data_IF_845200412982
#
_entry.id   IF_845200412982
#
_cell.length_a   1.000
_cell.length_b   1.000
_cell.length_c   1.000
_cell.angle_alpha   90.00
_cell.angle_beta   90.00
_cell.angle_gamma   90.00
#
_symmetry.space_group_name_H-M   'P 1'
#
loop_
_entity.id
_entity.type
_entity.pdbx_description
1 polymer ?
#
# COMPACT_ATOMS: atom_id res chain seq x y z
N UNK A 1 -8.74 35.05 23.56
CA UNK A 1 -9.11 33.77 22.97
C UNK A 1 -8.75 34.10 21.56
N UNK A 2 -7.64 33.59 20.47
CA UNK A 2 -7.28 33.63 19.56
C UNK A 2 -6.75 32.29 19.13
N UNK A 3 -7.90 31.27 18.86
CA UNK A 3 -7.67 30.04 18.13
C UNK A 3 -8.01 30.14 16.56
N UNK A 4 -6.63 31.21 15.90
CA UNK A 4 -6.43 30.99 14.75
C UNK A 4 -6.00 29.96 14.07
N UNK A 5 -6.86 28.84 13.70
CA UNK A 5 -5.49 27.56 13.10
C UNK A 5 -5.58 28.06 11.89
N UNK A 6 -5.71 28.92 11.14
CA UNK A 6 -5.20 29.22 9.73
C UNK A 6 -5.79 28.38 8.79
N UNK A 7 -7.15 27.46 8.97
CA UNK A 7 -6.92 26.57 7.73
C UNK A 7 -8.23 27.80 6.71
N UNK A 8 -7.58 28.98 6.21
CA UNK A 8 -8.34 29.51 4.87
C UNK A 8 -8.98 28.60 3.80
N UNK A 9 -10.14 28.48 3.52
CA UNK A 9 -10.75 27.73 2.70
C UNK A 9 -10.14 28.30 1.38
N UNK A 10 -9.55 27.12 0.49
CA UNK A 10 -8.84 26.71 -0.49
C UNK A 10 -9.68 27.47 -1.56
N UNK A 11 -9.55 28.32 -2.63
CA UNK A 11 -10.93 28.90 -3.59
C UNK A 11 -11.26 27.90 -4.41
N UNK A 12 -12.51 28.29 -4.49
CA UNK A 12 -13.30 26.95 -5.22
C UNK A 12 -12.75 27.19 -7.07
N UNK A 13 -11.81 25.92 -7.16
CA UNK A 13 -10.97 25.48 -8.42
C UNK A 13 -11.68 24.56 -9.20
N UNK A 14 -11.93 25.09 -10.22
CA UNK A 14 -12.32 23.75 -11.28
C UNK A 14 -11.62 22.78 -11.81
N UNK A 15 -11.48 21.76 -11.04
CA UNK A 15 -10.22 20.74 -10.78
C UNK A 15 -10.89 19.14 -11.74
N UNK A 16 -9.86 18.31 -12.18
CA UNK A 16 -10.90 17.25 -12.63
C UNK A 16 -10.40 16.01 -11.55
N UNK A 17 -9.83 16.45 -10.51
CA UNK A 17 -9.96 16.00 -9.68
C UNK A 17 -10.12 16.52 -8.25
N UNK A 18 -11.14 16.00 -6.80
CA UNK A 18 -11.06 16.63 -5.84
C UNK A 18 -9.71 16.71 -4.53
N UNK A 19 -8.82 16.16 -4.96
CA UNK A 19 -7.85 15.61 -3.97
C UNK A 19 -7.58 14.79 -2.84
N UNK A 20 -8.99 14.23 -3.43
CA UNK A 20 -9.17 12.88 -2.16
C UNK A 20 -8.62 11.51 -2.55
N UNK A 21 -7.94 10.61 -1.99
CA UNK A 21 -7.19 9.58 -3.07
C UNK A 21 -8.28 8.80 -3.80
N UNK A 22 -9.90 8.79 -3.49
CA UNK A 22 -10.38 8.02 -4.40
C UNK A 22 -10.54 8.98 -5.90
N UNK A 23 -10.05 10.18 -5.69
CA UNK A 23 -10.01 11.36 -6.69
C UNK A 23 -9.49 12.16 -6.92
N UNK A 24 -7.78 11.77 -6.73
CA UNK A 24 -7.10 12.59 -6.45
C UNK A 24 -6.94 13.59 -7.89
N UNK A 25 -5.45 14.45 -6.97
CA UNK A 25 -5.60 15.38 -8.23
C UNK A 25 -4.95 15.28 -9.41
N UNK A 26 -5.24 16.09 -10.95
CA UNK A 26 -4.34 15.60 -11.59
C UNK A 26 -3.13 16.63 -11.67
N UNK A 27 -1.49 16.20 -11.93
CA UNK A 27 -0.56 17.53 -11.39
C UNK A 27 -0.91 18.70 -12.46
N UNK A 28 -2.06 18.93 -13.27
CA UNK A 28 -2.50 20.23 -13.13
C UNK A 28 -3.35 20.92 -12.78
N UNK A 29 -3.91 19.67 -12.08
CA UNK A 29 -4.92 20.55 -11.15
C UNK A 29 -4.15 21.08 -9.97
N UNK A 30 -3.31 20.32 -8.98
CA UNK A 30 -2.15 20.57 -7.98
C UNK A 30 -1.13 21.68 -8.07
N UNK A 31 -1.11 21.53 -9.23
CA UNK A 31 0.11 22.95 -10.04
C UNK A 31 -1.31 24.18 -9.48
N UNK A 32 -2.69 24.05 -10.07
CA UNK A 32 -3.17 25.46 -10.07
C UNK A 32 -3.64 25.43 -8.62
N UNK A 33 -4.19 24.60 -8.14
CA UNK A 33 -4.71 24.50 -6.21
C UNK A 33 -3.85 25.27 -5.70
N UNK A 34 -2.41 24.85 -5.62
CA UNK A 34 -1.03 25.41 -5.09
C UNK A 34 -0.85 26.63 -5.46
N UNK A 35 -0.78 27.23 -6.82
CA UNK A 35 -0.36 28.56 -7.36
C UNK A 35 -1.99 29.36 -6.65
N UNK A 36 -2.93 29.13 -6.00
CA UNK A 36 -3.67 29.88 -5.58
C UNK A 36 -3.66 30.24 -3.75
N UNK A 37 -2.39 29.57 -3.38
CA UNK A 37 -1.98 29.53 -2.36
C UNK A 37 -1.27 31.19 -2.18
N UNK A 38 -1.48 31.61 -0.84
CA UNK A 38 -0.53 33.06 -0.49
C UNK A 38 0.82 32.72 0.14
N UNK A 39 1.98 33.16 -0.57
CA UNK A 39 3.31 33.50 0.48
C UNK A 39 3.35 34.69 0.68
N UNK A 40 3.95 34.44 2.00
CA UNK A 40 4.26 35.74 3.08
C UNK A 40 5.92 35.74 3.20
N UNK A 41 6.27 34.48 4.06
CA UNK A 41 7.68 34.00 3.83
C UNK A 41 7.56 32.80 4.74
N UNK A 42 8.48 32.71 4.99
CA UNK A 42 8.81 30.97 4.93
C UNK A 42 8.58 30.58 6.70
N UNK A 43 7.82 31.13 7.39
CA UNK A 43 7.44 31.33 8.68
C UNK A 43 5.44 31.22 8.45
N UNK A 44 5.16 32.20 7.43
CA UNK A 44 3.98 32.32 7.51
C UNK A 44 3.66 32.05 5.70
N UNK A 45 2.43 31.47 5.41
CA UNK A 45 2.51 30.78 3.90
C UNK A 45 1.30 29.95 4.00
N UNK A 46 0.38 29.91 3.30
CA UNK A 46 -0.86 29.31 3.07
C UNK A 46 -0.52 27.99 2.21
N UNK A 47 -0.92 26.46 2.86
CA UNK A 47 -0.95 25.34 2.67
C UNK A 47 -2.36 24.45 2.59
N UNK A 48 -2.62 23.05 1.70
CA UNK A 48 -3.43 22.59 1.68
C UNK A 48 -3.58 21.62 3.32
N UNK A 49 -4.02 21.22 3.30
CA UNK A 49 -4.43 19.72 4.08
C UNK A 49 -3.53 18.35 3.19
N UNK A 50 -3.80 17.69 3.44
CA UNK A 50 -2.87 16.40 2.58
C UNK A 50 -4.51 16.21 1.56
N UNK A 51 -3.43 15.80 0.42
CA UNK A 51 -4.08 15.48 -0.64
C UNK A 51 -3.06 14.86 -1.32
N UNK A 52 -3.74 14.01 -2.36
CA UNK A 52 -3.36 13.04 -3.20
C UNK A 52 -3.60 13.57 -4.82
N UNK A 53 -2.04 13.49 -5.01
CA UNK A 53 -1.91 13.57 -6.94
C UNK A 53 -1.63 12.46 -7.30
N UNK A 54 -2.29 12.16 -8.20
CA UNK A 54 -1.74 10.94 -9.27
C UNK A 54 -1.35 11.49 -10.87
N UNK A 55 0.42 10.74 -11.08
CA UNK A 55 0.90 11.29 -12.19
C UNK A 55 1.88 10.12 -12.60
N UNK A 56 2.66 10.24 -13.69
CA UNK A 56 3.31 9.92 -13.99
C UNK A 56 4.85 10.63 -13.95
N UNK A 57 5.83 10.62 -13.59
CA UNK A 57 7.18 10.65 -13.44
C UNK A 57 7.91 10.86 -14.69
N UNK A 58 7.34 12.22 -14.98
CA UNK A 58 8.53 13.11 -16.41
C UNK A 58 9.88 13.12 -16.26
N UNK A 59 10.23 13.50 -15.63
CA UNK A 59 12.03 14.00 -14.98
C UNK A 59 12.03 13.30 -13.37
N UNK A 60 13.32 13.23 -13.26
CA UNK A 60 13.32 13.53 -12.11
C UNK A 60 14.43 14.29 -12.29
N UNK A 61 14.60 15.28 -10.66
CA UNK A 61 14.73 16.91 -10.27
C UNK A 61 16.11 16.29 -10.07
N UNK A 62 17.30 16.88 -10.90
CA UNK A 62 18.33 16.92 -11.23
C UNK A 62 19.64 16.31 -9.90
N UNK A 63 19.90 14.77 -10.71
CA UNK A 63 20.72 13.71 -9.90
C UNK A 63 21.92 13.78 -9.07
N UNK A 64 21.77 15.08 -8.40
CA UNK A 64 22.83 16.06 -7.24
C UNK A 64 22.29 16.70 -6.13
N UNK A 65 21.21 16.97 -5.45
CA UNK A 65 21.04 17.50 -3.85
C UNK A 65 20.33 16.57 -3.37
N UNK A 66 19.35 16.05 -3.91
CA UNK A 66 18.80 14.79 -2.75
C UNK A 66 18.70 13.84 -3.70
N UNK A 67 19.20 13.17 -3.53
CA UNK A 67 19.50 11.93 -4.55
C UNK A 67 18.67 10.77 -4.03
N UNK A 68 18.25 9.87 -4.81
CA UNK A 68 16.97 9.10 -4.17
C UNK A 68 17.68 8.11 -3.44
N UNK A 69 19.12 7.56 -2.88
CA UNK A 69 19.79 7.46 -1.95
C UNK A 69 21.09 8.49 -1.27
N UNK A 70 20.84 9.68 -1.32
CA UNK A 70 21.33 10.80 -1.06
C UNK A 70 21.12 10.68 0.94
N UNK A 71 22.34 11.99 1.42
CA UNK A 71 22.50 11.84 2.73
C UNK A 71 20.74 12.40 3.45
N UNK A 72 19.63 12.69 3.10
CA UNK A 72 18.73 13.00 3.66
C UNK A 72 17.54 11.94 3.38
N UNK A 73 17.33 10.91 2.61
CA UNK A 73 16.75 9.80 2.21
C UNK A 73 15.17 10.28 1.43
N UNK A 74 15.44 11.67 0.98
CA UNK A 74 14.17 11.72 0.02
C UNK A 74 14.90 12.46 -1.52
N UNK A 75 13.59 12.18 -2.14
CA UNK A 75 13.69 12.04 -3.97
C UNK A 75 12.48 13.50 -4.10
N UNK A 76 12.96 14.55 -5.20
CA UNK A 76 12.29 15.46 -5.75
C UNK A 76 12.27 15.15 -7.45
N UNK A 77 11.30 15.79 -7.70
CA UNK A 77 10.85 14.63 -9.17
C UNK A 77 9.47 15.99 -9.73
N UNK A 78 9.32 15.13 -11.29
CA UNK A 78 8.27 16.36 -11.44
C UNK A 78 7.45 15.04 -12.23
N UNK A 79 6.17 15.51 -12.00
CA UNK A 79 5.33 14.26 -12.46
C UNK A 79 4.02 15.10 -13.75
N UNK A 80 3.59 14.59 -14.86
CA UNK A 80 2.50 15.04 -15.71
C UNK A 80 1.86 13.81 -15.72
N UNK A 81 0.30 14.12 -16.43
CA UNK A 81 -0.75 12.66 -16.47
C UNK A 81 -0.33 11.94 -17.57
N UNK A 82 0.26 12.13 -18.74
CA UNK A 82 1.15 11.48 -19.71
C UNK A 82 2.62 11.16 -19.52
N UNK A 83 3.65 11.63 -18.35
CA UNK A 83 4.82 11.36 -18.12
C UNK A 83 5.77 12.68 -19.05
N UNK A 84 5.10 13.07 -20.34
CA UNK A 84 5.82 14.50 -20.80
C UNK A 84 6.15 15.26 -19.54
N UNK A 85 7.40 16.48 -20.71
CA UNK A 85 7.64 17.35 -19.71
C UNK A 85 6.80 18.98 -19.51
N UNK A 86 5.60 18.83 -19.93
CA UNK A 86 4.35 19.20 -20.41
C UNK A 86 3.37 19.12 -19.43
N UNK A 87 2.87 20.37 -18.84
CA UNK A 87 1.94 20.49 -17.65
C UNK A 87 2.46 20.41 -16.63
N UNK A 88 3.59 19.95 -15.62
CA UNK A 88 4.20 19.28 -14.58
C UNK A 88 4.16 19.78 -13.39
N UNK A 89 3.59 18.75 -12.51
CA UNK A 89 4.10 19.60 -11.26
C UNK A 89 4.83 19.04 -10.59
N UNK A 90 5.70 19.80 -9.53
CA UNK A 90 7.08 19.73 -8.96
C UNK A 90 6.45 19.23 -7.46
N UNK A 91 7.09 17.73 -7.52
CA UNK A 91 7.18 16.91 -6.29
C UNK A 91 8.46 17.43 -5.59
N UNK A 92 8.36 18.16 -4.17
CA UNK A 92 9.60 18.47 -3.61
C UNK A 92 9.92 17.66 -2.32
N UNK A 93 11.18 17.04 -2.52
CA UNK A 93 11.51 16.20 -0.59
C UNK A 93 10.24 15.10 -0.16
N UNK A 94 10.08 14.44 -1.52
CA UNK A 94 9.41 13.03 -1.33
C UNK A 94 9.65 11.92 -0.55
N UNK A 95 9.34 11.32 0.52
CA UNK A 95 9.71 10.12 1.40
C UNK A 95 9.04 9.51 0.43
N UNK A 96 9.87 7.86 0.85
CA UNK A 96 9.44 6.42 -0.19
C UNK A 96 8.22 6.22 0.52
N UNK A 97 7.67 5.07 0.21
CA UNK A 97 6.24 4.36 0.87
C UNK A 97 6.54 3.87 2.28
N UNK A 98 4.98 4.33 2.61
CA UNK A 98 5.28 4.28 4.43
C UNK A 98 5.03 5.47 4.94
N UNK A 99 5.80 6.42 4.33
CA UNK A 99 6.39 7.97 5.06
C UNK A 99 7.75 7.64 5.37
N UNK A 100 8.73 6.59 4.87
CA UNK A 100 9.91 6.00 4.83
C UNK A 100 11.32 7.07 4.59
N UNK A 101 12.05 7.02 4.67
CA UNK A 101 13.33 7.67 3.53
C UNK A 101 13.58 6.65 2.60
N UNK A 102 13.99 6.66 1.43
CA UNK A 102 14.80 6.42 0.22
C UNK A 102 16.09 5.63 1.31
N UNK A 103 16.18 4.23 0.88
CA UNK A 103 17.28 3.09 1.04
C UNK A 103 18.14 3.03 -0.40
N UNK A 104 19.23 2.82 -0.09
CA UNK A 104 20.06 2.14 -1.58
C UNK A 104 19.56 1.20 -1.73
N UNK A 105 19.25 1.22 -3.21
CA UNK A 105 18.53 0.64 -4.41
C UNK A 105 16.88 0.64 -3.86
N UNK A 106 16.85 1.25 -3.39
CA UNK A 106 14.92 2.11 -4.02
C UNK A 106 14.97 3.15 -5.11
N UNK A 107 14.46 2.87 -5.69
CA UNK A 107 14.42 3.56 -7.56
C UNK A 107 13.24 3.69 -7.62
N UNK A 108 13.01 4.50 -8.31
CA UNK A 108 11.67 5.63 -8.85
C UNK A 108 12.77 6.11 -9.89
N UNK A 109 11.72 5.48 -11.52
CA UNK A 109 12.25 6.46 -12.37
C UNK A 109 11.26 7.30 -13.04
N UNK A 110 11.75 7.79 -14.74
CA UNK A 110 10.47 8.34 -15.56
C UNK A 110 10.10 7.30 -15.97
N UNK A 111 8.52 7.82 -15.59
CA UNK A 111 7.65 6.61 -16.76
C UNK A 111 6.60 5.95 -15.61
N UNK A 112 8.09 6.11 -14.49
CA UNK A 112 6.82 5.41 -13.33
C UNK A 112 5.11 6.12 -12.87
N UNK A 113 4.26 5.52 -12.96
CA UNK A 113 3.13 6.14 -12.28
C UNK A 113 3.21 6.35 -10.48
N UNK A 114 2.99 7.20 -9.91
CA UNK A 114 2.51 6.97 -8.71
C UNK A 114 1.62 8.23 -8.22
N UNK A 115 0.92 7.90 -6.89
CA UNK A 115 0.53 9.06 -6.29
C UNK A 115 1.05 9.13 -5.37
N UNK A 116 1.22 10.31 -4.93
CA UNK A 116 1.68 11.30 -3.94
C UNK A 116 0.81 11.72 -2.83
N UNK A 117 0.90 11.81 -1.71
CA UNK A 117 0.00 12.14 -0.62
C UNK A 117 1.25 13.24 0.17
N UNK A 118 0.51 14.63 0.36
CA UNK A 118 0.61 16.06 1.11
C UNK A 118 0.31 16.76 1.16
N UNK A 119 0.89 17.96 1.06
CA UNK A 119 0.10 19.64 1.54
C UNK A 119 1.03 20.56 0.06
N UNK A 120 0.00 20.64 -0.24
CA UNK A 120 0.54 22.10 -1.62
C UNK A 120 0.80 23.36 -0.91
N UNK A 121 1.52 23.58 -1.54
CA UNK A 121 2.20 25.22 -1.38
C UNK A 121 2.45 26.05 -2.54
N UNK A 122 2.47 27.67 -2.63
CA UNK A 122 3.03 28.25 -3.73
C UNK A 122 4.53 28.72 -2.90
N UNK A 123 5.67 27.91 -3.12
CA UNK A 123 7.11 28.35 -2.44
C UNK A 123 7.63 29.96 -3.42
N UNK A 124 7.64 30.78 -2.27
CA UNK A 124 8.40 31.85 -2.36
C UNK A 124 7.20 32.84 -3.80
N UNK A 125 6.08 32.53 -3.49
CA UNK A 125 4.56 32.78 -4.28
C UNK A 125 4.61 32.74 -5.68
N UNK A 126 5.75 31.72 -6.30
CA UNK A 126 5.94 31.73 -7.72
C UNK A 126 6.34 30.20 -8.15
N UNK A 127 6.03 29.45 -7.07
CA UNK A 127 6.36 28.09 -6.97
C UNK A 127 5.68 26.87 -6.72
N UNK A 128 4.46 26.71 -7.43
CA UNK A 128 3.80 25.53 -6.80
C UNK A 128 4.40 24.35 -6.54
N UNK A 129 4.34 23.92 -5.41
CA UNK A 129 5.25 22.66 -5.21
C UNK A 129 4.31 22.13 -4.10
N UNK A 130 5.05 20.61 -3.67
CA UNK A 130 4.18 20.04 -1.87
C UNK A 130 5.19 20.93 -0.76
N UNK A 131 4.97 20.95 0.60
CA UNK A 131 5.55 21.50 1.50
C UNK A 131 6.47 20.56 1.53
N UNK A 132 8.21 20.96 1.76
CA UNK A 132 9.26 20.04 1.97
C UNK A 132 9.41 19.16 3.09
N UNK A 133 8.49 17.81 2.54
CA UNK A 133 9.21 16.32 3.91
C UNK A 133 8.15 16.48 4.86
N UNK A 134 6.92 16.98 3.93
CA UNK A 134 5.62 16.16 4.87
C UNK A 134 4.93 16.16 3.51
N UNK A 135 5.21 15.43 2.65
CA UNK A 135 4.90 14.89 0.92
C UNK A 135 5.63 13.20 1.71
N UNK A 136 5.09 12.48 0.76
CA UNK A 136 5.69 10.69 0.73
C UNK A 136 4.39 9.97 -0.63
N UNK A 137 5.56 9.09 -0.91
CA UNK A 137 4.86 8.45 -2.49
C UNK A 137 3.84 7.71 -1.33
N UNK A 138 2.93 8.03 -1.33
CA UNK A 138 1.12 6.72 -1.26
C UNK A 138 1.59 5.60 -2.29
N UNK A 139 1.58 5.78 -3.18
CA UNK A 139 2.08 4.89 -4.19
C UNK A 139 2.76 4.87 -5.74
N UNK A 140 3.64 3.46 -5.66
CA UNK A 140 4.63 3.87 -7.17
C UNK A 140 4.19 2.24 -7.99
N UNK A 141 3.70 2.86 -8.98
CA UNK A 141 3.23 1.51 -9.88
C UNK A 141 2.33 0.98 -9.20
N UNK A 142 1.25 1.53 -8.54
CA UNK A 142 0.11 0.76 -8.18
C UNK A 142 0.90 -0.04 -6.35
N UNK A 143 1.59 0.47 -6.20
CA UNK A 143 2.40 -0.04 -4.72
C UNK A 143 2.23 0.89 -3.99
N UNK A 144 1.57 0.45 -2.78
CA UNK A 144 1.37 0.51 -1.45
C UNK A 144 2.01 -0.02 -0.52
N UNK A 145 2.43 0.76 0.81
CA UNK A 145 2.48 0.13 1.63
C UNK A 145 1.45 -0.45 2.62
N UNK A 146 1.48 -1.11 3.24
CA UNK A 146 0.43 -1.47 4.17
C UNK A 146 -0.04 -0.64 5.61
N UNK A 147 0.43 0.37 5.90
CA UNK A 147 0.19 0.89 6.72
C UNK A 147 -0.51 2.46 6.73
N UNK A 148 -1.21 2.49 5.56
CA UNK A 148 -2.14 3.71 5.64
C UNK A 148 -3.35 3.78 4.76
N UNK A 149 -4.33 3.55 5.70
CA UNK A 149 -5.72 4.18 5.43
C UNK A 149 -6.02 4.67 6.33
N UNK A 150 -6.29 6.38 6.21
CA UNK A 150 -7.48 6.79 6.87
C UNK A 150 -8.86 6.24 5.79
N UNK A 151 -9.50 5.76 6.40
CA UNK A 151 -11.03 5.32 5.71
C UNK A 151 -11.75 6.23 5.57
N UNK A 152 -12.67 6.03 4.05
CA UNK A 152 -13.94 6.61 3.98
C UNK A 152 -14.65 5.07 3.42
N UNK A 153 -15.78 5.40 3.52
CA UNK A 153 -17.05 4.47 3.72
C UNK A 153 -17.80 5.05 2.06
N UNK A 154 -18.06 4.57 1.40
CA UNK A 154 -19.34 4.36 0.55
C UNK A 154 -18.48 3.35 -0.53
N UNK A 155 -19.22 2.28 -0.68
CA UNK A 155 -18.61 1.75 -2.04
C UNK A 155 -20.13 1.23 -1.99
N UNK A 156 -21.15 2.07 -3.46
CA UNK A 156 -22.29 1.00 -4.01
C UNK A 156 -22.72 -0.61 -4.74
N UNK A 157 -23.16 -1.01 -3.97
CA UNK A 157 -23.23 -2.67 -4.83
C UNK A 157 -24.06 -2.65 -5.36
N UNK A 158 -23.50 -2.42 -7.36
CA UNK A 158 -24.25 -2.87 -8.26
C UNK A 158 -23.69 -2.89 -9.66
N UNK A 159 -22.20 -3.83 -9.63
CA UNK A 159 -22.23 -4.36 -11.28
C UNK A 159 -21.35 -5.48 -10.39
N UNK A 160 -21.56 -7.29 -10.98
CA UNK A 160 -21.14 -8.26 -10.55
C UNK A 160 -20.00 -8.79 -11.81
N UNK A 161 -18.78 -8.84 -10.88
CA UNK A 161 -17.12 -8.53 -12.02
C UNK A 161 -17.10 -9.92 -12.99
N UNK A 162 -16.37 -9.62 -14.16
CA UNK A 162 -15.73 -10.26 -14.92
C UNK A 162 -14.32 -10.29 -14.84
N UNK A 163 -13.67 -11.37 -13.89
CA UNK A 163 -12.35 -11.27 -13.90
C UNK A 163 -11.27 -10.66 -14.00
N UNK A 164 -11.35 -9.83 -12.57
CA UNK A 164 -10.22 -9.09 -12.37
C UNK A 164 -9.17 -9.77 -11.98
N UNK A 165 -7.60 -9.99 -11.95
CA UNK A 165 -6.37 -10.16 -11.48
C UNK A 165 -6.65 -9.51 -10.17
N UNK A 166 -6.81 -10.26 -8.85
CA UNK A 166 -6.04 -9.97 -7.46
C UNK A 166 -4.93 -9.04 -7.57
N UNK A 167 -5.10 -8.04 -6.87
CA UNK A 167 -3.60 -7.42 -6.58
C UNK A 167 -2.67 -7.80 -5.35
N UNK A 168 -3.45 -8.34 -4.79
CA UNK A 168 -2.95 -8.97 -3.15
C UNK A 168 -3.12 -7.60 -2.16
N UNK A 169 -4.01 -6.36 -2.43
CA UNK A 169 -4.72 -5.49 -1.36
C UNK A 169 -5.65 -6.17 -0.81
N UNK A 170 -6.57 -5.38 0.75
CA UNK A 170 -7.33 -5.80 1.09
C UNK A 170 -8.87 -5.73 0.61
N UNK A 171 -9.05 -4.91 0.03
CA UNK A 171 -10.39 -5.02 -0.95
C UNK A 171 -10.19 -5.81 -2.06
N UNK A 172 -9.19 -6.12 -2.75
CA UNK A 172 -9.02 -7.03 -3.90
C UNK A 172 -7.68 -8.02 -3.60
N UNK A 173 -7.70 -9.16 -2.86
CA UNK A 173 -6.95 -9.70 -2.23
C UNK A 173 -6.49 -10.98 -3.38
N UNK A 174 -5.36 -11.14 -3.39
CA UNK A 174 -4.92 -12.53 -4.46
C UNK A 174 -5.99 -13.47 -3.83
N UNK A 175 -6.45 -14.39 -5.21
CA UNK A 175 -6.94 -15.37 -5.08
C UNK A 175 -5.84 -16.34 -4.68
N UNK A 176 -5.49 -17.83 -4.06
CA UNK A 176 -4.44 -19.01 -4.33
C UNK A 176 -4.00 -18.95 -5.33
N UNK A 177 -4.53 -19.03 -6.38
CA UNK A 177 -3.61 -18.92 -7.86
C UNK A 177 -3.04 -18.22 -8.07
N UNK A 178 -3.46 -17.12 -8.00
CA UNK A 178 -2.33 -15.59 -8.28
C UNK A 178 -1.32 -15.51 -7.23
N UNK A 179 -1.66 -15.94 -5.76
CA UNK A 179 -0.72 -15.86 -4.81
C UNK A 179 0.30 -16.75 -4.86
N UNK A 180 0.08 -18.39 -5.62
CA UNK A 180 0.98 -19.23 -6.05
C UNK A 180 2.07 -18.38 -6.95
N UNK A 181 1.36 -17.92 -8.11
CA UNK A 181 1.98 -17.24 -9.02
C UNK A 181 2.66 -16.22 -9.19
N UNK A 182 2.62 -15.56 -8.19
CA UNK A 182 3.29 -14.36 -7.70
C UNK A 182 4.74 -14.70 -6.84
N UNK A 183 4.49 -15.78 -6.25
CA UNK A 183 5.68 -16.28 -5.64
C UNK A 183 6.49 -17.28 -6.16
N UNK A 184 5.92 -17.83 -7.62
CA UNK A 184 6.57 -19.02 -8.06
C UNK A 184 7.59 -18.46 -9.25
N UNK A 185 8.05 -16.96 -9.07
CA UNK A 185 9.14 -16.27 -9.82
C UNK A 185 10.10 -15.69 -8.63
N UNK A 186 9.84 -16.13 -7.63
CA UNK A 186 10.61 -15.64 -6.01
C UNK A 186 11.76 -16.42 -6.36
N UNK A 187 13.25 -16.19 -5.74
CA UNK A 187 14.51 -17.01 -5.83
C UNK A 187 15.13 -17.06 -4.59
N UNK A 188 15.08 -18.39 -4.19
CA UNK A 188 15.58 -18.96 -3.08
C UNK A 188 16.94 -19.83 -3.01
N UNK A 189 17.89 -18.85 -2.48
CA UNK A 189 19.64 -19.11 -2.33
C UNK A 189 19.39 -19.77 -1.24
N UNK A 190 19.15 -19.12 0.16
CA UNK A 190 19.50 -19.98 1.41
C UNK A 190 18.42 -19.79 2.54
N UNK A 191 18.66 -20.27 3.67
CA UNK A 191 17.20 -20.04 4.53
C UNK A 191 17.93 -18.33 5.13
N UNK A 192 19.17 -17.54 4.35
CA UNK A 192 19.36 -16.29 4.70
C UNK A 192 19.12 -15.64 3.76
N UNK A 193 18.66 -16.14 2.80
CA UNK A 193 18.85 -15.44 1.36
C UNK A 193 18.00 -15.86 0.82
N UNK A 194 16.91 -15.25 0.42
CA UNK A 194 15.70 -15.52 -0.28
C UNK A 194 14.92 -14.20 -0.79
N UNK A 195 13.89 -14.02 -2.03
CA UNK A 195 12.91 -13.31 -2.17
C UNK A 195 11.88 -13.57 -1.45
N UNK A 196 11.46 -12.42 -1.74
CA UNK A 196 9.85 -12.25 0.04
C UNK A 196 9.05 -11.11 -1.21
N UNK A 197 7.45 -11.63 -1.68
CA UNK A 197 6.73 -10.24 -1.34
C UNK A 197 6.70 -9.38 -0.09
N UNK A 198 5.76 -8.13 -0.44
CA UNK A 198 5.54 -7.25 0.25
C UNK A 198 4.38 -7.75 1.06
N UNK A 199 4.16 -7.27 1.92
CA UNK A 199 2.77 -7.55 2.91
C UNK A 199 1.44 -7.61 1.40
N UNK A 200 1.18 -8.97 1.55
CA UNK A 200 -0.28 -9.03 0.46
C UNK A 200 -1.54 -9.58 1.36
N UNK A 201 -2.44 -9.59 0.99
CA UNK A 201 -3.70 -9.97 1.49
C UNK A 201 -3.58 -11.74 0.54
N UNK A 202 -4.58 -12.96 0.75
CA UNK A 202 -4.53 -13.64 0.18
C UNK A 202 -5.80 -14.09 0.76
N UNK A 203 -7.08 -14.55 -0.35
CA UNK A 203 -8.17 -15.20 -0.04
C UNK A 203 -8.22 -16.64 -0.19
N UNK A 204 -8.33 -17.50 0.22
CA UNK A 204 -8.98 -18.95 0.26
C UNK A 204 -9.74 -19.47 0.95
N UNK A 205 -9.68 -20.75 0.47
CA UNK A 205 -10.80 -21.73 1.32
C UNK A 205 -9.66 -22.73 1.96
N UNK A 206 -9.87 -22.95 3.59
CA UNK A 206 -9.14 -24.22 4.36
C UNK A 206 -9.31 -25.57 3.54
N UNK A 207 -8.25 -25.82 3.06
CA UNK A 207 -8.18 -27.28 2.26
C UNK A 207 -7.79 -28.64 3.35
N UNK A 208 -7.03 -28.08 4.09
CA UNK A 208 -6.60 -29.03 5.25
C UNK A 208 -5.98 -28.25 6.37
N UNK A 209 -5.59 -28.56 7.61
CA UNK A 209 -4.96 -28.59 8.70
C UNK A 209 -4.08 -29.11 8.79
N UNK A 210 -2.60 -28.49 9.60
CA UNK A 210 -1.74 -29.37 9.67
C UNK A 210 -1.89 -30.17 11.24
N UNK A 211 -1.72 -31.58 11.06
CA UNK A 211 -1.95 -32.49 12.37
C UNK A 211 -1.24 -31.56 13.58
N UNK A 212 -2.25 -31.29 14.55
CA UNK A 212 -2.32 -30.90 15.61
C UNK A 212 -2.13 -29.08 15.40
N UNK A 213 -2.68 -28.68 13.96
CA UNK A 213 -2.10 -27.05 13.76
C UNK A 213 -3.16 -26.19 13.68
N UNK A 214 -4.34 -26.58 14.52
CA UNK A 214 -5.47 -25.36 15.20
C UNK A 214 -4.57 -24.26 16.16
N UNK A 215 -5.00 -23.21 15.89
CA UNK A 215 -5.17 -22.62 16.93
C UNK A 215 -5.25 -22.73 18.51
N UNK A 216 -4.78 -23.18 19.83
CA UNK A 216 -5.26 -23.84 20.81
C UNK A 216 -5.00 -24.91 21.03
N UNK A 217 -4.68 -25.76 20.24
CA UNK A 217 -4.76 -27.59 20.52
C UNK A 217 -2.90 -27.70 20.92
N UNK A 218 -2.29 -27.39 20.08
CA UNK A 218 -0.82 -27.47 20.64
C UNK A 218 -0.16 -26.42 21.50
N UNK A 219 -1.03 -25.88 22.21
CA UNK A 219 -0.52 -24.43 22.67
C UNK A 219 0.96 -24.69 23.28
N UNK A 220 1.97 -23.81 22.58
CA UNK A 220 3.16 -23.22 23.00
C UNK A 220 3.16 -22.12 22.08
N UNK A 221 3.00 -21.89 21.00
CA UNK A 221 3.73 -20.49 19.89
C UNK A 221 2.14 -20.10 19.87
N UNK A 222 1.06 -20.09 19.80
CA UNK A 222 -0.08 -19.10 19.34
C UNK A 222 -0.13 -18.86 17.77
N UNK A 223 0.32 -19.75 17.36
CA UNK A 223 0.57 -19.77 15.62
C UNK A 223 -0.30 -21.10 15.23
N UNK A 224 -0.85 -21.07 14.00
CA UNK A 224 -1.58 -22.41 13.28
C UNK A 224 -0.59 -22.63 12.13
N UNK A 225 -0.71 -24.02 11.52
CA UNK A 225 -0.53 -24.18 10.01
C UNK A 225 -1.37 -24.99 9.39
N UNK A 226 -1.60 -24.26 8.38
CA UNK A 226 -3.02 -24.57 7.09
C UNK A 226 -2.80 -24.70 5.74
N UNK A 227 -3.50 -25.06 4.66
CA UNK A 227 -3.42 -24.90 3.82
C UNK A 227 -4.79 -24.46 3.37
N UNK A 228 -4.85 -23.65 2.19
CA UNK A 228 -5.73 -23.06 1.38
C UNK A 228 -5.43 -23.25 0.20
N UNK A 229 -6.72 -22.95 -0.57
CA UNK A 229 -7.02 -23.26 -1.90
C UNK A 229 -8.08 -22.10 -2.86
N UNK A 230 -8.65 -21.88 -3.94
CA UNK A 230 -9.95 -21.62 -4.01
C UNK A 230 -10.69 -22.09 -4.29
N UNK A 231 -10.90 -23.51 -4.17
CA UNK A 231 -12.28 -23.76 -4.10
C UNK A 231 -12.39 -24.63 -2.59
N UNK A 232 -11.24 -24.92 -2.42
CA UNK A 232 -10.81 -25.55 -0.64
C UNK A 232 -10.89 -27.02 -0.62
N UNK A 233 -10.27 -27.32 -2.10
CA UNK A 233 -9.39 -28.57 -2.47
C UNK A 233 -8.07 -29.24 -2.27
N UNK A 234 -7.60 -29.78 -2.10
CA UNK A 234 -6.04 -30.31 -2.08
C UNK A 234 -5.42 -30.28 -3.41
N UNK A 235 -5.69 -29.11 -4.12
CA UNK A 235 -5.28 -29.38 -5.45
C UNK A 235 -4.82 -28.09 -5.41
N UNK A 236 -3.84 -27.13 -5.94
CA UNK A 236 -3.45 -26.13 -6.09
C UNK A 236 -3.20 -25.32 -4.79
N UNK A 237 -2.98 -25.67 -3.63
CA UNK A 237 -2.40 -25.13 -2.43
C UNK A 237 -1.83 -24.63 -2.28
N UNK A 238 -1.81 -23.37 -1.05
CA UNK A 238 -1.08 -22.40 -0.82
C UNK A 238 -0.38 -22.91 0.61
N UNK A 239 0.14 -22.84 0.78
CA UNK A 239 0.90 -23.27 2.56
C UNK A 239 0.97 -21.83 3.46
N UNK A 240 -0.24 -21.72 4.65
CA UNK A 240 -0.39 -20.81 5.56
C UNK A 240 1.06 -21.42 6.57
N UNK A 241 2.03 -20.84 6.77
CA UNK A 241 2.97 -21.44 7.71
C UNK A 241 3.15 -20.88 8.78
N UNK A 242 2.93 -20.96 9.94
CA UNK A 242 3.00 -20.19 11.32
C UNK A 242 2.12 -19.18 11.02
N UNK A 243 1.11 -19.21 10.86
CA UNK A 243 0.64 -17.55 10.58
C UNK A 243 -0.06 -17.61 12.12
N UNK A 244 -0.08 -15.72 13.19
CA UNK A 244 -0.70 -15.44 13.82
C UNK A 244 -1.99 -15.56 13.73
N UNK A 245 -2.93 -15.31 14.91
CA UNK A 245 -4.16 -15.27 14.45
C UNK A 245 -4.50 -13.49 14.56
N UNK A 246 -5.86 -13.61 14.79
CA UNK A 246 -6.70 -11.88 14.45
C UNK A 246 -5.61 -10.77 15.19
N UNK A 247 -5.74 -10.14 14.51
CA UNK A 247 -5.00 -8.41 14.91
C UNK A 247 -3.41 -8.70 14.89
N UNK A 248 -3.15 -9.90 14.23
CA UNK A 248 -1.67 -10.36 14.27
C UNK A 248 -0.92 -10.85 16.05
N UNK A 249 -1.81 -10.88 16.57
CA UNK A 249 -1.84 -11.41 17.94
C UNK A 249 -1.17 -13.01 17.90
N UNK A 250 -0.46 -13.68 19.32
CA UNK A 250 -0.91 -14.65 19.51
C UNK A 250 -1.89 -15.53 19.70
N UNK A 251 -2.57 -16.54 19.27
CA UNK A 251 -3.90 -17.18 20.19
C UNK A 251 -3.52 -17.48 21.11
N UNK A 252 -4.69 -17.15 21.93
CA UNK A 252 -4.80 -17.29 23.49
C UNK A 252 -6.47 -17.74 23.71
N UNK A 253 -7.47 -17.32 23.28
CA UNK A 253 -8.60 -17.80 22.63
C UNK A 253 -9.30 -17.54 21.70
N UNK A 254 -10.15 -17.76 21.08
CA UNK A 254 -11.52 -17.61 20.37
C UNK A 254 -11.83 -18.74 19.54
N UNK A 255 -12.32 -18.23 18.18
CA UNK A 255 -13.15 -19.31 16.89
C UNK A 255 -11.89 -20.12 16.42
N UNK A 256 -11.79 -21.28 16.17
CA UNK A 256 -10.40 -22.28 15.91
C UNK A 256 -10.79 -22.25 14.13
N UNK A 257 -10.02 -22.12 13.24
CA UNK A 257 -10.32 -23.14 12.10
C UNK A 257 -10.29 -24.28 12.38
N UNK A 258 -11.48 -24.63 10.90
CA UNK A 258 -12.23 -25.87 10.43
C UNK A 258 -11.52 -25.62 9.14
N UNK A 259 -11.85 -26.89 8.26
CA UNK A 259 -11.73 -27.26 6.89
C UNK A 259 -13.12 -26.39 6.68
N UNK A 260 -13.06 -25.70 4.78
CA UNK A 260 -14.12 -25.29 4.33
C UNK A 260 -14.27 -23.98 4.87
N UNK A 261 -13.61 -23.13 6.04
CA UNK A 261 -13.95 -22.24 5.82
C UNK A 261 -13.00 -21.24 4.83
N UNK A 262 -13.74 -19.91 4.87
CA UNK A 262 -12.81 -19.09 4.09
C UNK A 262 -12.67 -17.59 4.62
N UNK A 263 -11.32 -17.52 4.33
CA UNK A 263 -9.96 -17.13 5.26
C UNK A 263 -9.48 -15.84 4.12
N UNK A 264 -9.08 -14.63 4.93
CA UNK A 264 -8.00 -14.05 4.24
C UNK A 264 -6.88 -14.31 5.28
N UNK A 265 -5.45 -14.35 4.98
CA UNK A 265 -4.61 -14.21 5.49
C UNK A 265 -3.55 -12.84 4.49
N UNK A 266 -3.31 -12.24 5.82
CA UNK A 266 -1.92 -11.17 5.36
C UNK A 266 -0.69 -11.29 5.84
N UNK A 267 0.06 -10.83 5.00
CA UNK A 267 1.68 -10.71 5.48
C UNK A 267 2.45 -11.12 4.33
N UNK A 268 3.71 -11.52 4.60
CA UNK A 268 4.94 -11.93 3.35
C UNK A 268 4.98 -13.26 2.36
N UNK A 269 4.98 -13.63 1.45
CA UNK A 269 4.72 -14.86 1.22
C UNK A 269 6.12 -15.01 0.47
N UNK A 270 6.52 -16.09 0.13
CA UNK A 270 7.60 -17.17 -0.87
C UNK A 270 7.51 -17.74 -0.85
N UNK A 271 9.09 -18.27 -1.70
CA UNK A 271 8.95 -19.72 -2.55
C UNK A 271 9.97 -20.61 -1.29
N UNK A 272 9.59 -20.87 -0.58
CA UNK A 272 10.63 -21.70 0.01
C UNK A 272 10.95 -22.96 -0.35
N UNK A 273 12.28 -23.11 -0.49
CA UNK A 273 13.34 -24.00 -1.32
C UNK A 273 13.37 -24.16 -3.03
N UNK A 274 12.66 -23.22 -2.92
CA UNK A 274 12.60 -22.67 -4.86
C UNK A 274 11.68 -23.30 -5.14
N UNK A 275 10.42 -24.29 -4.43
CA UNK A 275 9.05 -25.16 -4.92
C UNK A 275 8.10 -24.99 -3.72
N UNK A 276 8.04 -24.52 -2.92
CA UNK A 276 7.15 -24.63 -1.51
C UNK A 276 6.52 -22.99 -1.30
N UNK A 277 5.10 -22.46 -2.33
CA UNK A 277 4.64 -21.41 -2.10
C UNK A 277 3.95 -21.31 -0.32
N UNK A 278 4.58 -20.49 0.50
CA UNK A 278 4.32 -20.43 1.30
C UNK A 278 4.28 -19.15 1.83
N UNK A 279 3.78 -18.40 3.35
CA UNK A 279 3.74 -17.21 3.72
C UNK A 279 5.16 -17.68 5.03
N UNK A 280 5.85 -16.06 4.81
CA UNK A 280 7.26 -16.06 5.71
C UNK A 280 6.56 -16.63 6.92
N UNK A 281 7.57 -17.21 8.07
CA UNK A 281 7.31 -17.96 9.14
C UNK A 281 7.19 -17.07 10.43
N UNK A 282 5.61 -16.45 10.95
CA UNK A 282 5.77 -15.22 11.71
C UNK A 282 5.66 -14.18 11.60
N UNK A 283 5.91 -13.88 9.99
CA UNK A 283 5.23 -12.21 9.73
C UNK A 283 4.09 -12.53 8.49
N UNK A 284 2.92 -13.33 9.04
CA UNK A 284 1.69 -13.29 8.16
C UNK A 284 0.45 -14.00 9.58
N UNK A 285 -0.69 -13.39 9.55
CA UNK A 285 -1.68 -13.66 10.50
C UNK A 285 -2.93 -13.89 9.66
N UNK A 286 -4.19 -14.63 10.23
CA UNK A 286 -4.98 -14.58 9.83
C UNK A 286 -5.75 -13.01 10.12
N UNK A 287 -6.24 -12.87 8.94
CA UNK A 287 -7.03 -11.26 9.03
C UNK A 287 -8.75 -11.69 9.25
N UNK A 288 -9.32 -12.59 8.40
CA UNK A 288 -10.63 -13.02 8.27
C UNK A 288 -10.95 -14.17 8.45
N UNK A 289 -11.97 -14.80 9.15
CA UNK A 289 -12.69 -15.98 9.13
C UNK A 289 -13.71 -15.99 9.31
N UNK A 290 -14.55 -16.76 8.07
CA UNK A 290 -15.86 -17.28 7.80
C UNK A 290 -16.64 -17.63 9.29
N UNK A 291 -16.10 -19.15 10.07
CA UNK A 291 -16.53 -19.12 11.26
C UNK A 291 -17.07 -17.98 12.11
N UNK A 292 -16.11 -17.15 12.23
CA UNK A 292 -16.68 -15.55 12.98
C UNK A 292 -17.64 -14.79 12.73
N UNK A 293 -18.92 -14.87 13.65
CA UNK A 293 -20.03 -14.53 13.42
C UNK A 293 -19.97 -13.35 13.21
N UNK A 294 -20.36 -12.53 11.71
CA UNK A 294 -20.51 -11.31 11.19
C UNK A 294 -19.46 -10.86 10.50
N UNK A 295 -18.47 -11.76 10.07
CA UNK A 295 -17.05 -11.49 9.32
C UNK A 295 -17.81 -11.58 7.91
N UNK A 296 -17.47 -10.63 7.21
CA UNK A 296 -17.73 -10.58 6.01
C UNK A 296 -16.43 -10.94 4.90
N UNK A 297 -15.97 -11.41 4.23
CA UNK A 297 -15.04 -11.81 3.49
C UNK A 297 -15.35 -10.74 1.69
N UNK A 298 -14.82 -10.49 1.60
CA UNK A 298 -15.21 -9.74 0.23
C UNK A 298 -14.40 -10.88 -0.88
#
# INVERSE_FOLDING_TARGET
PSDDNGNTPIPDVNTKGDGTLNNPYTPADAATVAANLTWTSKDNYQKTDNVFVKGKISRIADKGTFGQSGTFGNASFYISEDGSQTNEFYCFRILYLGNQKYTSGTDIKVGDEVIICGKLMNYSGTTPETVAGEAYLYSLNNVTTPDNETVDPDDDPTVPPTGTQGDGTLNNPYSVSEAISAVSRLTWTSNTEYEKTGVVYVKGRISRIANKGTYGESGTFGNATFWISDDGSQSNEFQCYRILYLDNQKYTSGTDISVGDDVIICGKLMNYKGNTPETVANEAYLYALSSIPGTVIP
#
